data_IF_954109564938
#
_entry.id   IF_954109564938
#
_cell.length_a   1.000
_cell.length_b   1.000
_cell.length_c   1.000
_cell.angle_alpha   90.00
_cell.angle_beta   90.00
_cell.angle_gamma   90.00
#
_symmetry.space_group_name_H-M   'P 1'
#
loop_
_entity.id
_entity.type
_entity.pdbx_description
1 polymer ?
#
# COMPACT_ATOMS: atom_id res chain seq x y z
N UNK A 1 33.50 23.66 15.73
CA UNK A 1 32.53 22.72 16.90
C UNK A 1 31.43 22.22 16.24
N UNK A 2 31.56 21.18 16.30
CA UNK A 2 30.53 20.85 15.67
C UNK A 2 29.13 20.77 16.59
N UNK A 3 27.83 21.33 16.27
CA UNK A 3 27.00 21.91 17.21
C UNK A 3 26.13 20.06 17.75
N UNK A 4 26.19 19.74 18.68
CA UNK A 4 25.23 18.21 18.68
C UNK A 4 24.57 18.88 18.30
N UNK A 5 23.14 19.67 18.68
CA UNK A 5 22.37 19.63 18.22
C UNK A 5 21.67 19.39 16.57
N UNK A 6 22.87 19.74 15.66
CA UNK A 6 23.38 19.59 13.89
C UNK A 6 23.19 17.63 14.12
N UNK A 7 23.50 17.37 14.67
CA UNK A 7 24.12 15.88 14.50
C UNK A 7 22.92 15.03 15.30
N UNK A 8 22.09 15.24 15.80
CA UNK A 8 20.89 14.74 16.48
C UNK A 8 20.49 14.76 15.12
N UNK A 9 19.46 16.34 14.91
CA UNK A 9 19.26 16.65 13.36
C UNK A 9 19.44 15.88 12.03
N UNK A 10 20.52 15.74 12.22
CA UNK A 10 21.46 14.88 10.83
C UNK A 10 20.72 13.67 11.05
N UNK A 11 20.97 12.84 12.46
CA UNK A 11 21.01 11.26 12.73
C UNK A 11 19.14 11.17 12.20
N UNK A 12 18.01 12.30 13.01
CA UNK A 12 16.77 12.22 13.19
C UNK A 12 16.29 11.97 11.66
N UNK A 13 16.90 12.85 10.61
CA UNK A 13 16.52 13.45 9.29
C UNK A 13 16.92 12.17 8.73
N UNK A 14 18.20 11.24 9.00
CA UNK A 14 18.73 10.16 7.60
C UNK A 14 17.89 8.89 8.49
N UNK A 15 17.81 8.87 9.79
CA UNK A 15 16.83 7.92 9.94
C UNK A 15 15.38 7.68 9.63
N UNK A 16 14.68 9.05 9.05
CA UNK A 16 13.50 8.85 8.29
C UNK A 16 13.74 8.87 6.88
N UNK A 17 14.73 8.24 6.48
CA UNK A 17 14.75 8.62 4.51
C UNK A 17 15.14 6.82 4.26
N UNK A 18 15.02 6.35 5.26
CA UNK A 18 15.09 4.89 5.21
C UNK A 18 13.75 3.89 4.48
N UNK A 19 12.65 4.85 4.93
CA UNK A 19 11.27 4.41 4.70
C UNK A 19 10.91 4.24 2.96
N UNK A 20 11.55 5.12 2.15
CA UNK A 20 10.94 5.52 1.10
C UNK A 20 11.23 4.91 -0.55
N UNK A 21 11.89 3.74 -0.42
CA UNK A 21 12.22 3.03 -1.63
C UNK A 21 12.18 2.07 -2.06
N UNK A 22 10.66 0.72 -1.38
CA UNK A 22 10.74 -0.21 -1.77
C UNK A 22 9.09 -0.49 -1.33
N UNK A 23 8.58 -1.12 -1.96
CA UNK A 23 7.39 -1.90 -1.65
C UNK A 23 7.25 -2.81 -0.90
N UNK A 24 6.78 -2.67 0.17
CA UNK A 24 6.58 -3.29 1.29
C UNK A 24 5.97 -4.59 1.54
N UNK A 25 7.08 -5.57 2.37
CA UNK A 25 6.82 -7.02 2.17
C UNK A 25 5.40 -7.60 2.34
N UNK A 26 4.59 -6.99 2.60
CA UNK A 26 3.06 -7.12 2.68
C UNK A 26 2.53 -6.99 1.23
N UNK A 27 3.06 -5.90 0.41
CA UNK A 27 2.72 -5.75 -0.51
C UNK A 27 3.07 -6.85 -2.06
N UNK A 28 4.34 -6.79 -1.10
CA UNK A 28 5.20 -7.78 -2.55
C UNK A 28 3.79 -9.43 -1.92
N UNK A 29 4.22 -9.87 -1.16
CA UNK A 29 3.32 -11.03 -0.57
C UNK A 29 1.79 -11.07 -1.19
N UNK A 30 1.04 -9.62 -1.01
CA UNK A 30 -0.44 -9.81 -1.39
C UNK A 30 -0.08 -10.04 -3.19
N UNK A 31 0.86 -9.03 -4.05
CA UNK A 31 0.68 -9.81 -5.29
C UNK A 31 1.20 -11.32 -5.95
N UNK A 32 2.53 -11.80 -5.10
CA UNK A 32 2.57 -13.20 -4.95
C UNK A 32 1.51 -14.21 -4.82
N UNK A 33 0.61 -14.06 -3.75
CA UNK A 33 -0.93 -14.40 -3.49
C UNK A 33 -1.61 -14.19 -4.91
N UNK A 34 -2.28 -12.96 -5.26
CA UNK A 34 -2.51 -12.73 -6.21
C UNK A 34 -2.59 -13.51 -8.18
N UNK A 35 -1.31 -13.54 -7.99
CA UNK A 35 -0.17 -14.48 -8.99
C UNK A 35 -0.96 -15.99 -8.90
N UNK A 36 -1.05 -16.47 -7.46
CA UNK A 36 -1.38 -17.79 -7.29
C UNK A 36 -2.64 -18.15 -7.15
N UNK A 37 -3.48 -17.00 -7.19
CA UNK A 37 -5.12 -16.96 -7.13
C UNK A 37 -5.68 -17.69 -5.76
N UNK A 38 -4.58 -17.79 -4.41
CA UNK A 38 -4.79 -17.52 -2.77
C UNK A 38 -5.56 -16.20 -2.59
N UNK A 39 -6.97 -16.18 -2.69
CA UNK A 39 -7.40 -14.88 -2.39
C UNK A 39 -7.52 -14.24 -1.34
N UNK A 40 -7.44 -15.64 0.17
CA UNK A 40 -7.91 -15.49 0.84
C UNK A 40 -6.72 -14.52 1.59
N UNK A 41 -5.39 -15.31 1.41
CA UNK A 41 -4.23 -14.54 1.83
C UNK A 41 -3.84 -13.50 0.97
N UNK A 42 -4.61 -13.05 -0.46
CA UNK A 42 -4.20 -11.94 -1.03
C UNK A 42 -4.92 -10.92 0.39
N UNK A 43 -5.92 -11.12 0.25
CA UNK A 43 -7.11 -10.21 0.70
C UNK A 43 -6.23 -10.06 2.28
N UNK A 44 -5.85 -11.07 3.38
CA UNK A 44 -4.91 -10.62 4.40
C UNK A 44 -4.19 -9.94 4.20
N UNK A 45 -2.91 -9.83 2.72
CA UNK A 45 -1.46 -9.08 2.99
C UNK A 45 -1.95 -7.61 2.33
N UNK A 46 -3.19 -7.72 1.50
CA UNK A 46 -3.47 -6.49 1.02
C UNK A 46 -3.95 -5.17 1.78
N UNK A 47 -4.82 -6.18 3.29
CA UNK A 47 -5.45 -5.51 4.67
C UNK A 47 -3.81 -4.96 5.07
N UNK A 48 -2.97 -5.81 5.50
CA UNK A 48 -1.58 -5.01 6.17
C UNK A 48 -0.94 -4.39 5.41
N UNK A 49 -1.34 -4.47 3.91
CA UNK A 49 -0.15 -3.36 3.23
C UNK A 49 -0.65 -2.07 3.06
N UNK A 50 -2.08 -2.06 3.40
CA UNK A 50 -2.85 -0.77 3.26
C UNK A 50 -2.09 0.51 4.58
N UNK A 51 -1.80 -0.42 5.58
CA UNK A 51 -1.55 -0.11 6.81
C UNK A 51 -0.30 0.55 7.15
N UNK A 52 0.92 -0.05 6.18
CA UNK A 52 2.83 -0.02 5.98
C UNK A 52 2.88 1.14 4.86
N UNK A 53 2.15 1.16 3.86
CA UNK A 53 2.14 1.78 2.25
C UNK A 53 0.56 2.59 2.77
N UNK A 54 0.41 3.58 3.45
CA UNK A 54 -0.94 4.48 3.26
C UNK A 54 -0.98 5.48 1.92
N UNK A 55 -0.06 5.78 1.34
CA UNK A 55 0.28 6.47 0.46
C UNK A 55 0.30 6.06 -0.95
N UNK A 56 0.27 4.71 -1.19
CA UNK A 56 0.34 4.30 -2.07
C UNK A 56 -1.26 3.49 -2.86
N UNK A 57 -1.42 3.97 -3.99
CA UNK A 57 -3.36 4.01 -4.59
C UNK A 57 -3.42 2.68 -5.11
N UNK A 58 -2.05 2.19 -5.32
CA UNK A 58 -2.75 0.86 -5.70
C UNK A 58 -2.63 -0.22 -5.06
N UNK A 59 -2.84 -0.45 -3.55
CA UNK A 59 -3.31 -1.55 -2.81
C UNK A 59 -4.48 -1.14 -2.84
N UNK A 60 -5.44 -0.74 -2.05
CA UNK A 60 -6.55 -0.01 -2.19
C UNK A 60 -7.57 -0.49 -3.37
N UNK A 61 -6.55 0.23 -4.42
CA UNK A 61 -7.01 -0.63 -6.03
C UNK A 61 -7.09 -2.17 -6.25
N UNK A 62 -5.91 -2.60 -5.78
CA UNK A 62 -6.12 -4.11 -5.99
C UNK A 62 -7.33 -5.08 -5.24
N UNK A 63 -7.22 -4.34 -3.52
CA UNK A 63 -8.08 -4.73 -3.31
C UNK A 63 -9.42 -4.82 -3.28
N UNK A 64 -9.66 -3.66 -3.78
CA UNK A 64 -11.15 -3.37 -4.50
C UNK A 64 -11.54 -4.23 -5.82
N UNK A 65 -10.38 -4.23 -6.55
CA UNK A 65 -10.35 -5.02 -8.02
C UNK A 65 -10.65 -6.43 -7.62
N UNK A 66 -9.61 -7.27 -7.34
CA UNK A 66 -9.14 -8.80 -7.20
C UNK A 66 -9.83 -9.11 -6.11
N UNK A 67 -10.17 -8.73 -5.24
CA UNK A 67 -11.34 -9.22 -3.98
C UNK A 67 -12.59 -8.93 -3.95
N UNK A 68 -12.81 -7.40 -4.00
CA UNK A 68 -14.37 -7.78 -3.89
C UNK A 68 -15.22 -7.49 -5.28
N UNK A 69 -14.38 -7.15 -6.04
CA UNK A 69 -15.48 -6.92 -7.35
C UNK A 69 -15.53 -8.60 -7.55
N UNK A 70 -13.87 -9.28 -7.90
CA UNK A 70 -13.84 -11.08 -8.65
C UNK A 70 -14.29 -12.09 -8.18
N UNK A 71 -13.97 -11.45 -6.18
CA UNK A 71 -14.18 -12.67 -5.47
C UNK A 71 -15.52 -12.55 -4.55
N UNK A 72 -15.85 -11.55 -4.04
CA UNK A 72 -16.46 -11.39 -2.92
C UNK A 72 -18.19 -11.07 -3.86
N UNK A 73 -17.66 -10.03 -4.85
CA UNK A 73 -19.34 -9.41 -5.63
C UNK A 73 -19.61 -8.42 -5.10
N UNK A 74 -18.73 -7.86 -4.18
CA UNK A 74 -19.19 -7.20 -3.15
C UNK A 74 -18.79 -5.52 -3.80
N UNK A 75 -19.61 -4.60 -4.66
CA UNK A 75 -19.45 -3.73 -5.36
C UNK A 75 -19.22 -2.31 -4.64
N UNK A 76 -20.26 -2.71 -3.11
CA UNK A 76 -20.29 -1.37 -2.42
C UNK A 76 -18.66 -1.09 -1.57
N UNK A 77 -17.99 -2.31 -1.18
CA UNK A 77 -16.48 -2.00 -0.98
C UNK A 77 -15.64 -2.10 -1.86
N UNK A 78 -15.97 -2.57 -3.14
CA UNK A 78 -14.63 -2.04 -4.42
C UNK A 78 -15.27 -0.52 -4.51
N UNK A 79 -16.30 -0.12 -4.74
CA UNK A 79 -16.12 1.54 -4.58
C UNK A 79 -15.58 2.00 -3.33
N UNK A 80 -15.76 1.47 -2.45
CA UNK A 80 -15.23 2.25 -1.09
C UNK A 80 -13.44 2.33 -0.87
N UNK A 81 -12.85 0.89 -1.68
CA UNK A 81 -11.84 0.91 -2.07
C UNK A 81 -11.14 1.47 -3.47
N UNK A 82 -12.17 1.99 -3.79
CA UNK A 82 -11.68 3.26 -5.73
C UNK A 82 -11.77 4.39 -4.65
N UNK A 83 -12.52 4.55 -4.30
CA UNK A 83 -12.75 5.64 -3.59
C UNK A 83 -11.36 6.57 -2.64
N UNK A 84 -10.74 5.22 -2.03
CA UNK A 84 -9.81 5.18 -1.21
C UNK A 84 -8.33 5.75 -2.31
N UNK A 85 -8.58 4.73 -3.20
CA UNK A 85 -7.59 5.00 -4.45
C UNK A 85 -7.52 6.33 -4.78
N UNK A 86 -8.29 6.65 -5.16
CA UNK A 86 -8.49 8.21 -5.69
C UNK A 86 -8.39 9.28 -4.56
N UNK A 87 -8.53 9.48 -3.36
CA UNK A 87 -8.37 10.53 -2.10
C UNK A 87 -6.78 9.72 -2.05
N UNK A 88 -5.42 9.18 -2.45
CA UNK A 88 -4.36 9.01 -2.38
C UNK A 88 -3.93 10.00 -3.59
N UNK A 89 -4.05 9.56 -4.79
CA UNK A 89 -3.49 10.34 -6.07
C UNK A 89 -4.32 10.10 -6.97
N UNK A 90 -5.37 11.11 -7.49
CA UNK A 90 -6.76 11.40 -7.90
C UNK A 90 -6.17 10.82 -10.17
N UNK A 91 -4.65 11.30 -9.98
CA UNK A 91 -4.15 11.41 -11.35
C UNK A 91 -3.55 10.06 -11.41
N UNK A 92 -3.20 9.32 -10.57
CA UNK A 92 -2.54 8.07 -10.96
C UNK A 92 -3.33 7.05 -11.96
N UNK A 93 -2.82 6.68 -13.07
CA UNK A 93 -3.18 5.89 -13.89
C UNK A 93 -2.48 4.52 -13.34
N UNK A 94 -3.42 3.49 -12.86
CA UNK A 94 -3.09 1.90 -12.16
C UNK A 94 -3.58 1.02 -13.46
N UNK A 95 -2.18 0.97 -13.92
CA UNK A 95 -2.39 -0.26 -14.73
C UNK A 95 -2.57 -1.85 -14.41
N UNK A 96 -4.18 -2.53 -14.86
CA UNK A 96 -4.31 -3.53 -13.69
C UNK A 96 -3.61 -4.73 -13.97
#
# INVERSE_FOLDING_TARGET
MLNKQRIWVAILGLAAVIIIGCASQEYASANLYIQQEEWAKAKEFLIKAIEVEPDNPEIPYKLGYHIYALQEKDWEKMNQSFDKALAIDPNKTILG
#
